data_IF_311758412912
#
_entry.id   IF_311758412912
#
_cell.length_a   1.000
_cell.length_b   1.000
_cell.length_c   1.000
_cell.angle_alpha   90.00
_cell.angle_beta   90.00
_cell.angle_gamma   90.00
#
_symmetry.space_group_name_H-M   'P 1'
#
loop_
_entity.id
_entity.type
_entity.pdbx_description
1 polymer ?
#
# COMPACT_ATOMS: atom_id res chain seq x y z
N UNK A 1 -26.98 -7.91 -9.98
CA UNK A 1 -27.48 -7.57 -8.30
C UNK A 1 -27.12 -8.44 -7.50
N UNK A 2 -25.97 -8.91 -7.39
CA UNK A 2 -24.95 -9.82 -6.21
C UNK A 2 -25.65 -9.85 -4.87
N UNK A 3 -27.10 -9.42 -4.19
CA UNK A 3 -27.49 -9.63 -2.84
C UNK A 3 -27.16 -8.72 -1.96
N UNK A 4 -25.81 -8.04 -2.46
CA UNK A 4 -24.97 -7.20 -1.64
C UNK A 4 -25.28 -6.36 -1.17
N UNK A 5 -24.67 -6.03 0.33
CA UNK A 5 -25.60 -5.04 1.01
C UNK A 5 -24.88 -3.32 1.23
N UNK A 6 -24.39 -2.61 -0.22
CA UNK A 6 -23.88 -1.51 -0.44
C UNK A 6 -24.26 -0.39 0.27
N UNK A 7 -23.10 -0.37 1.65
CA UNK A 7 -23.35 1.61 1.50
C UNK A 7 -22.59 2.39 0.79
N UNK A 8 -22.83 3.04 0.26
CA UNK A 8 -21.90 4.26 -0.32
C UNK A 8 -21.95 4.99 0.84
N UNK A 9 -20.40 5.43 0.80
CA UNK A 9 -19.97 6.28 1.84
C UNK A 9 -19.27 7.83 1.47
N UNK A 10 -19.46 7.90 0.02
CA UNK A 10 -19.93 9.20 -0.49
C UNK A 10 -18.23 9.48 -0.82
N UNK A 11 -17.75 10.95 -1.18
CA UNK A 11 -16.95 11.34 -1.27
C UNK A 11 -15.83 11.38 -0.27
N UNK A 12 -14.58 11.37 -0.42
CA UNK A 12 -13.81 12.02 0.65
C UNK A 12 -13.00 13.46 0.19
N UNK A 13 -12.92 14.47 0.61
CA UNK A 13 -12.57 15.94 0.68
C UNK A 13 -11.09 16.50 1.30
N UNK A 14 -10.30 16.63 0.48
CA UNK A 14 -8.81 17.22 1.31
C UNK A 14 -8.16 18.24 0.29
N UNK A 15 -6.85 18.49 0.68
CA UNK A 15 -6.45 19.72 0.67
C UNK A 15 -6.62 19.75 -1.05
N UNK A 16 -6.11 20.43 -1.95
CA UNK A 16 -5.63 20.49 -3.18
C UNK A 16 -4.04 20.37 -3.39
N UNK A 17 -3.76 19.73 -5.02
CA UNK A 17 -2.39 19.73 -5.02
C UNK A 17 -1.78 20.20 -5.95
N UNK A 18 -1.54 21.34 -5.73
CA UNK A 18 -0.98 22.75 -6.94
C UNK A 18 0.57 21.81 -7.07
N UNK A 19 0.90 22.12 -8.59
CA UNK A 19 2.30 21.97 -8.72
C UNK A 19 3.66 22.53 -7.79
N UNK A 20 4.44 21.64 -7.35
CA UNK A 20 5.61 21.99 -6.55
C UNK A 20 6.73 20.87 -6.78
N UNK A 21 7.69 21.85 -6.31
CA UNK A 21 8.96 20.64 -6.39
C UNK A 21 9.28 20.15 -5.46
N UNK A 22 10.09 18.74 -5.06
CA UNK A 22 10.07 18.15 -4.31
C UNK A 22 10.60 18.63 -3.28
N UNK A 23 10.53 18.68 -1.82
CA UNK A 23 11.56 19.12 -1.01
C UNK A 23 11.82 17.64 0.27
N UNK A 24 13.20 17.95 -0.25
CA UNK A 24 13.95 16.90 0.62
C UNK A 24 13.67 15.27 0.17
N UNK A 25 13.23 15.13 -0.80
CA UNK A 25 12.62 14.00 -1.96
C UNK A 25 11.49 13.56 -1.96
N UNK A 26 10.32 14.64 -1.29
CA UNK A 26 9.36 14.05 -1.08
C UNK A 26 8.14 15.74 -2.41
N UNK A 27 7.24 15.16 -2.75
CA UNK A 27 6.77 16.35 -3.23
C UNK A 27 5.09 15.90 -2.58
N UNK A 28 4.36 16.91 -2.01
CA UNK A 28 3.38 17.38 -1.41
C UNK A 28 2.94 16.67 -0.29
N UNK A 29 4.65 16.29 0.24
CA UNK A 29 4.61 15.35 1.31
C UNK A 29 2.84 15.89 2.52
N UNK A 30 3.08 17.20 3.00
CA UNK A 30 2.06 17.47 3.72
C UNK A 30 0.11 17.32 3.01
N UNK A 31 0.37 17.24 2.21
CA UNK A 31 -1.05 17.04 1.51
C UNK A 31 -1.63 15.68 1.60
N UNK A 32 -0.44 14.85 1.10
CA UNK A 32 -0.81 13.38 1.20
C UNK A 32 -0.63 12.86 2.53
N UNK A 33 0.18 13.29 3.32
CA UNK A 33 -0.45 12.77 4.85
C UNK A 33 -1.46 12.97 5.21
N UNK A 34 -2.24 14.89 5.03
CA UNK A 34 -3.62 14.48 5.54
C UNK A 34 -4.63 14.03 4.92
N UNK A 35 -4.39 13.51 3.35
CA UNK A 35 -5.01 12.32 2.86
C UNK A 35 -5.17 11.40 2.94
N UNK A 36 -4.04 10.58 3.45
CA UNK A 36 -3.59 9.16 4.16
C UNK A 36 -4.36 9.39 5.17
N UNK A 37 -4.25 10.30 6.97
CA UNK A 37 -4.98 10.56 7.59
C UNK A 37 -6.67 10.36 7.35
N UNK A 38 -6.92 11.09 6.39
CA UNK A 38 -8.51 11.30 6.43
C UNK A 38 -8.91 9.40 5.78
N UNK A 39 -8.47 9.46 5.02
CA UNK A 39 -8.94 7.89 4.19
C UNK A 39 -8.40 6.52 5.20
N UNK A 40 -7.36 6.73 6.14
CA UNK A 40 -7.11 5.78 6.98
C UNK A 40 -8.40 6.17 8.07
N UNK A 41 -8.93 6.54 8.60
CA UNK A 41 -10.01 6.90 9.89
C UNK A 41 -11.18 6.62 8.84
N UNK A 42 -11.30 7.28 7.71
CA UNK A 42 -12.97 6.23 7.33
C UNK A 42 -12.74 5.21 7.27
N UNK A 43 -11.83 4.29 6.62
CA UNK A 43 -11.82 3.41 6.24
C UNK A 43 -11.69 1.87 7.82
N UNK A 44 -11.12 2.87 8.40
CA UNK A 44 -10.91 2.18 10.16
C UNK A 44 -12.13 2.25 10.72
N UNK A 45 -13.12 3.38 10.19
CA UNK A 45 -14.54 3.09 10.92
C UNK A 45 -14.90 2.48 10.23
N UNK A 46 -15.07 1.97 9.05
CA UNK A 46 -16.19 0.71 8.48
C UNK A 46 -15.57 -0.77 9.14
N UNK A 47 -14.09 -0.30 8.99
CA UNK A 47 -13.71 -2.03 9.13
C UNK A 47 -14.06 -2.41 11.22
N UNK A 48 -14.31 -1.27 11.75
CA UNK A 48 -14.79 -1.30 13.24
C UNK A 48 -15.89 -1.66 13.46
N UNK A 49 -17.14 -1.10 12.52
CA UNK A 49 -18.70 -0.96 12.21
C UNK A 49 -18.67 -3.07 11.56
N UNK A 50 -17.76 -3.47 11.10
CA UNK A 50 -17.53 -4.62 11.09
C UNK A 50 -18.07 -4.88 9.14
N UNK A 51 -17.84 -3.76 8.51
CA UNK A 51 -18.12 -3.77 6.99
C UNK A 51 -16.37 -3.92 6.46
N UNK A 52 -16.64 -4.33 5.24
CA UNK A 52 -15.81 -4.25 3.96
C UNK A 52 -15.15 -3.09 3.05
N UNK A 53 -14.48 -1.89 3.43
CA UNK A 53 -14.25 -0.70 2.88
C UNK A 53 -14.05 -1.50 1.44
N UNK A 54 -14.45 -0.24 0.73
CA UNK A 54 -13.92 -0.38 -0.16
C UNK A 54 -13.27 0.87 -1.61
N UNK A 55 -12.24 1.17 -1.10
CA UNK A 55 -11.76 2.72 -2.10
C UNK A 55 -11.88 2.63 -3.62
N UNK A 56 -12.14 3.61 -3.79
CA UNK A 56 -12.48 3.59 -5.41
C UNK A 56 -11.48 5.23 -5.63
N UNK A 57 -10.39 5.23 -6.53
CA UNK A 57 -9.79 6.33 -6.65
C UNK A 57 -8.48 6.58 -5.96
N UNK A 58 -8.26 7.74 -7.19
CA UNK A 58 -6.78 8.66 -6.12
C UNK A 58 -5.84 8.00 -6.41
N UNK A 59 -4.40 8.84 -6.23
CA UNK A 59 -3.64 8.91 -6.88
C UNK A 59 -2.85 7.19 -5.99
N UNK A 60 -1.61 6.37 -6.11
CA UNK A 60 -1.40 5.38 -5.41
C UNK A 60 -0.91 5.63 -4.16
N UNK A 61 -0.39 6.47 -3.74
CA UNK A 61 -0.14 7.20 -2.62
C UNK A 61 -1.21 7.08 -1.59
N UNK A 62 -1.98 6.72 -1.97
CA UNK A 62 -3.50 6.68 -0.83
C UNK A 62 -3.45 5.15 -0.31
N UNK A 63 -2.53 4.44 -0.52
CA UNK A 63 -2.49 2.75 -0.46
C UNK A 63 -2.24 2.93 0.85
N UNK A 64 -1.11 3.99 1.33
CA UNK A 64 -0.49 4.18 2.78
C UNK A 64 -1.76 4.22 3.70
N UNK A 65 -2.78 5.00 3.33
CA UNK A 65 -3.68 5.43 4.62
C UNK A 65 -4.31 4.24 5.02
N UNK A 66 -4.88 3.60 3.18
CA UNK A 66 -5.80 2.56 3.55
C UNK A 66 -5.33 1.14 3.96
N UNK A 67 -4.04 0.84 3.45
CA UNK A 67 -3.29 -0.47 4.16
C UNK A 67 -3.28 -0.33 5.67
N UNK A 68 -3.12 0.86 6.05
CA UNK A 68 -2.88 1.16 7.33
C UNK A 68 -3.69 0.43 8.12
N UNK A 69 -4.67 0.84 7.82
CA UNK A 69 -5.86 1.33 8.75
C UNK A 69 -6.40 -0.45 8.76
N UNK A 70 -6.31 -1.26 7.44
CA UNK A 70 -6.34 -2.23 7.63
C UNK A 70 -5.49 -3.35 8.74
N UNK A 71 -3.94 -3.06 8.61
CA UNK A 71 -3.39 -3.54 9.42
C UNK A 71 -3.65 -3.18 10.45
N UNK A 72 -4.04 -2.19 10.97
CA UNK A 72 -4.22 -1.56 12.63
C UNK A 72 -5.50 -2.93 12.93
N UNK A 73 -6.72 -2.88 12.47
CA UNK A 73 -7.66 -3.48 12.36
C UNK A 73 -7.04 -4.66 12.75
N UNK A 74 -6.82 -5.64 11.82
CA UNK A 74 -6.05 -7.08 11.70
C UNK A 74 -5.24 -7.48 12.94
N UNK A 75 -4.22 -6.07 13.38
CA UNK A 75 -3.67 -6.34 14.93
C UNK A 75 -4.31 -6.28 16.17
N UNK A 76 -5.12 -5.83 15.49
CA UNK A 76 -6.23 -5.54 17.20
C UNK A 76 -7.13 -6.88 17.46
N UNK A 77 -7.37 -7.66 15.87
CA UNK A 77 -8.23 -8.34 16.36
C UNK A 77 -7.45 -9.68 16.25
N UNK A 78 -6.07 -9.59 16.53
CA UNK A 78 -4.87 -10.89 16.63
C UNK A 78 -5.06 -11.49 14.91
N UNK A 79 -5.47 -10.90 14.12
CA UNK A 79 -5.37 -11.64 13.02
C UNK A 79 -4.38 -11.34 11.75
N UNK A 80 -3.78 -12.31 11.07
CA UNK A 80 -2.68 -11.88 10.00
C UNK A 80 -3.33 -11.16 9.10
N UNK A 81 -2.48 -10.69 8.21
CA UNK A 81 -3.24 -9.59 6.93
C UNK A 81 -1.40 -10.23 5.99
N UNK A 82 -2.52 -10.03 4.95
CA UNK A 82 -1.45 -10.28 3.24
C UNK A 82 -2.33 -9.47 2.14
N UNK A 83 -1.18 -8.75 2.05
CA UNK A 83 -1.61 -7.87 0.77
C UNK A 83 -0.91 -8.16 -0.43
N UNK A 84 -1.95 -8.44 -1.48
CA UNK A 84 -1.60 -8.38 -3.49
C UNK A 84 -1.85 -7.39 -3.57
N UNK A 85 -0.71 -6.56 -4.14
CA UNK A 85 -0.43 -5.34 -4.96
C UNK A 85 -0.51 -6.19 -6.36
N UNK A 86 -0.96 -5.46 -6.85
CA UNK A 86 -0.96 -5.65 -8.23
C UNK A 86 -0.91 -4.74 -8.89
N UNK A 87 0.24 -4.69 -9.63
CA UNK A 87 0.82 -3.17 -10.51
C UNK A 87 1.76 -3.71 -11.29
N UNK A 88 2.25 -2.46 -12.10
CA UNK A 88 3.04 -2.63 -13.17
C UNK A 88 4.77 -2.11 -12.35
N UNK A 89 4.54 -1.28 -11.35
CA UNK A 89 5.80 -0.80 -10.45
C UNK A 89 5.61 -1.58 -9.07
N UNK A 90 6.75 -1.30 -8.45
CA UNK A 90 6.90 -2.14 -7.37
C UNK A 90 6.64 -1.34 -6.27
N UNK A 91 6.59 0.18 -6.28
CA UNK A 91 6.01 1.53 -5.29
C UNK A 91 6.86 1.41 -4.37
N UNK A 92 8.27 0.90 -4.14
CA UNK A 92 8.78 0.77 -3.11
C UNK A 92 10.24 1.70 -3.28
N UNK A 93 10.09 2.77 -3.97
CA UNK A 93 11.21 4.12 -3.70
C UNK A 93 11.18 4.65 -2.62
N UNK A 94 12.31 5.58 -1.72
CA UNK A 94 12.36 6.27 -1.06
C UNK A 94 13.13 7.57 -1.45
N UNK A 95 12.99 8.27 -0.71
CA UNK A 95 13.26 9.67 -0.99
C UNK A 95 15.07 9.94 -1.74
N UNK A 96 15.98 9.02 -1.35
CA UNK A 96 17.09 9.27 -1.43
C UNK A 96 17.00 8.09 -3.09
N UNK A 97 16.12 7.26 -3.79
CA UNK A 97 15.90 6.30 -4.76
C UNK A 97 15.30 7.02 -5.63
N UNK A 98 14.28 8.05 -5.23
CA UNK A 98 13.19 8.10 -6.57
C UNK A 98 13.85 8.99 -7.95
N UNK A 99 13.04 9.08 -9.03
CA UNK A 99 14.17 9.92 -9.49
C UNK A 99 12.91 11.15 -9.82
N UNK A 100 11.29 11.12 -8.88
CA UNK A 100 10.62 12.53 -9.23
C UNK A 100 10.39 12.71 -8.00
N UNK A 101 10.60 12.56 -7.01
CA UNK A 101 9.88 12.77 -5.38
C UNK A 101 8.57 12.81 -5.31
N UNK A 102 7.89 11.77 -6.11
CA UNK A 102 6.07 11.85 -6.08
C UNK A 102 6.17 10.75 -4.93
N UNK A 103 5.22 10.72 -4.21
CA UNK A 103 5.23 9.96 -2.79
C UNK A 103 4.21 8.21 -3.75
N UNK A 104 3.68 8.67 -5.29
CA UNK A 104 2.61 7.44 -5.53
C UNK A 104 3.34 6.54 -5.71
N UNK A 105 4.82 6.10 -5.56
CA UNK A 105 5.87 5.37 -6.05
C UNK A 105 6.56 4.92 -4.64
N UNK A 106 6.12 5.06 -3.84
CA UNK A 106 6.31 5.20 -2.29
C UNK A 106 6.21 4.43 -1.21
N UNK A 107 4.03 4.12 -1.89
CA UNK A 107 3.68 3.32 -0.49
C UNK A 107 4.29 1.89 0.08
N UNK A 108 4.43 1.20 -0.74
CA UNK A 108 4.91 -0.02 -0.30
C UNK A 108 5.80 0.31 0.26
N UNK A 109 7.10 1.46 0.56
CA UNK A 109 7.93 1.50 1.33
C UNK A 109 7.58 2.14 2.97
N UNK A 110 6.74 2.69 2.38
CA UNK A 110 6.38 3.88 3.55
C UNK A 110 5.21 2.61 4.67
N UNK A 111 4.70 1.72 4.00
CA UNK A 111 4.11 0.96 4.61
C UNK A 111 5.32 -0.35 5.29
N UNK A 112 6.38 -0.73 4.96
CA UNK A 112 7.37 -1.33 5.68
C UNK A 112 8.65 -0.55 6.51
N UNK A 113 7.88 0.58 6.41
CA UNK A 113 9.07 1.67 7.60
C UNK A 113 9.63 2.19 6.95
N UNK A 114 9.84 1.89 5.19
CA UNK A 114 11.11 3.52 4.78
C UNK A 114 10.40 4.52 4.28
N UNK A 115 9.82 5.26 5.16
CA UNK A 115 9.30 6.89 4.02
C UNK A 115 9.60 7.86 5.42
N UNK A 116 8.97 9.13 5.29
CA UNK A 116 8.78 9.98 5.97
C UNK A 116 8.30 9.54 7.20
N UNK A 117 8.60 9.76 8.36
CA UNK A 117 7.74 9.38 9.91
C UNK A 117 6.39 9.89 9.56
N UNK A 118 5.96 10.64 9.28
CA UNK A 118 4.46 11.41 8.74
C UNK A 118 3.64 10.14 8.49
N UNK A 119 3.80 9.51 7.45
CA UNK A 119 3.03 8.84 6.89
C UNK A 119 3.10 7.18 7.13
N UNK A 120 4.56 7.06 7.58
CA UNK A 120 4.40 5.86 8.40
C UNK A 120 3.92 5.69 9.83
N UNK A 121 3.72 6.41 10.35
CA UNK A 121 3.20 6.39 11.82
C UNK A 121 1.70 6.56 12.09
N UNK A 122 0.64 6.73 10.16
CA UNK A 122 -0.78 6.63 10.34
C UNK A 122 -1.22 5.54 10.84
N UNK A 123 -1.91 5.44 11.46
CA UNK A 123 -2.97 4.56 12.59
C UNK A 123 -1.82 3.66 13.67
N UNK A 124 -0.58 4.16 14.18
CA UNK A 124 -0.27 3.91 15.21
C UNK A 124 0.73 3.20 14.82
N UNK A 125 1.32 3.04 13.95
CA UNK A 125 2.32 2.62 13.36
C UNK A 125 3.96 2.75 13.80
N UNK A 126 4.97 2.54 13.45
CA UNK A 126 6.46 3.13 13.31
C UNK A 126 7.55 2.20 12.75
N UNK A 127 8.30 2.72 12.54
CA UNK A 127 9.43 2.15 11.62
C UNK A 127 10.18 0.62 11.88
N UNK A 128 10.09 0.64 13.70
CA UNK A 128 10.84 -0.89 14.51
C UNK A 128 9.52 -1.14 14.18
N UNK A 129 7.83 -1.03 14.14
CA UNK A 129 6.64 -2.35 13.88
C UNK A 129 6.04 -1.33 13.08
N UNK A 130 6.24 -1.10 11.76
CA UNK A 130 5.67 -1.27 10.10
C UNK A 130 3.90 -1.71 10.26
N UNK A 131 3.56 -0.92 9.41
CA UNK A 131 1.88 -1.46 9.39
C UNK A 131 2.01 -2.85 8.63
N UNK A 132 3.42 -3.23 7.62
CA UNK A 132 3.60 -4.10 6.99
C UNK A 132 4.99 -5.10 7.70
N UNK A 133 4.89 -6.09 7.24
CA UNK A 133 6.15 -6.56 7.22
C UNK A 133 6.04 -7.44 5.55
N UNK A 134 7.45 -7.31 5.03
CA UNK A 134 8.23 -7.57 3.68
C UNK A 134 7.08 -8.62 3.41
N UNK A 135 7.19 -9.72 3.99
CA UNK A 135 6.66 -11.13 4.01
C UNK A 135 5.21 -11.00 4.25
N UNK A 136 4.51 -9.79 4.48
CA UNK A 136 2.86 -9.92 4.29
C UNK A 136 2.29 -9.44 2.67
N UNK A 137 3.47 -8.70 2.06
CA UNK A 137 3.26 -8.87 0.94
C UNK A 137 3.42 -9.36 -0.53
N UNK A 138 2.53 -9.57 -1.60
CA UNK A 138 3.26 -10.41 -2.86
C UNK A 138 2.53 -9.26 -3.78
N UNK A 139 3.50 -9.25 -4.70
CA UNK A 139 3.59 -8.22 -5.65
C UNK A 139 3.33 -8.71 -6.80
N UNK A 140 2.46 -8.65 -7.98
CA UNK A 140 1.98 -9.42 -9.06
C UNK A 140 1.90 -8.37 -10.19
N UNK A 141 2.82 -8.58 -11.55
CA UNK A 141 2.71 -8.11 -12.76
C UNK A 141 3.54 -6.75 -12.52
N UNK A 142 4.50 -7.11 -11.45
CA UNK A 142 5.46 -5.75 -11.82
C UNK A 142 6.40 -6.23 -12.93
N UNK A 143 6.66 -5.15 -13.90
CA UNK A 143 7.33 -4.87 -15.31
C UNK A 143 8.19 -3.79 -15.49
N UNK A 144 7.87 -2.61 -14.34
CA UNK A 144 8.29 -0.96 -14.91
C UNK A 144 9.09 -1.19 -13.50
N UNK A 145 10.17 -1.21 -13.18
CA UNK A 145 10.97 -0.92 -11.51
C UNK A 145 12.14 -0.14 -11.73
N UNK A 146 12.64 1.08 -11.06
CA UNK A 146 14.11 1.65 -10.93
C UNK A 146 14.95 0.27 -10.72
N UNK A 147 16.33 0.43 -10.53
CA UNK A 147 17.20 -0.42 -10.55
C UNK A 147 17.84 -0.73 -9.31
N UNK A 148 17.66 1.31 -8.46
CA UNK A 148 17.68 0.93 -7.45
C UNK A 148 16.37 0.57 -6.33
N UNK A 149 15.72 0.70 -6.29
CA UNK A 149 14.39 0.28 -6.22
C UNK A 149 14.35 -1.40 -6.14
N UNK A 150 14.34 -1.51 -7.31
CA UNK A 150 14.39 -3.37 -7.46
C UNK A 150 15.58 -4.19 -6.49
N UNK A 151 16.54 -3.18 -6.07
CA UNK A 151 17.60 -4.29 -5.48
C UNK A 151 17.02 -3.87 -3.96
N UNK A 152 16.51 -3.12 -3.25
CA UNK A 152 15.65 -3.17 -2.35
C UNK A 152 14.49 -3.43 -1.92
N UNK A 153 13.78 -3.95 -3.25
CA UNK A 153 12.62 -5.06 -3.15
C UNK A 153 13.11 -6.64 -2.38
N UNK A 154 14.33 -6.79 -3.52
CA UNK A 154 15.29 -7.76 -3.44
C UNK A 154 15.67 -7.76 -1.54
N UNK A 155 16.27 -7.24 -1.73
CA UNK A 155 17.03 -7.07 -0.48
C UNK A 155 16.08 -7.01 0.99
N UNK A 156 14.49 -6.65 0.52
CA UNK A 156 14.05 -6.36 1.46
C UNK A 156 12.82 -8.20 2.03
N UNK A 157 13.33 -9.07 0.78
CA UNK A 157 12.68 -10.46 0.25
C UNK A 157 11.00 -10.12 0.39
N UNK A 158 10.66 -9.10 -0.15
CA UNK A 158 9.62 -9.55 -1.24
C UNK A 158 9.43 -9.90 -1.75
N UNK A 159 8.35 -11.11 -1.97
CA UNK A 159 7.73 -12.02 -3.02
C UNK A 159 7.38 -11.47 -4.19
N UNK A 160 7.99 -11.52 -5.43
CA UNK A 160 7.61 -10.55 -6.23
C UNK A 160 7.28 -11.78 -8.05
N UNK A 161 5.73 -11.94 -8.36
CA UNK A 161 5.44 -12.33 -9.48
C UNK A 161 5.08 -11.22 -10.64
N UNK A 162 6.87 -11.02 -11.32
CA UNK A 162 6.46 -10.33 -12.66
C UNK A 162 6.07 -10.88 -13.57
N UNK A 163 5.95 -10.07 -14.59
CA UNK A 163 5.05 -10.16 -16.22
C UNK A 163 5.77 -11.51 -16.50
N UNK A 164 7.26 -11.62 -16.50
CA UNK A 164 8.10 -12.66 -17.07
C UNK A 164 7.12 -13.96 -16.17
N UNK A 165 7.61 -14.17 -15.23
CA UNK A 165 7.01 -15.29 -14.47
C UNK A 165 5.42 -15.64 -14.93
N UNK A 166 4.68 -14.23 -14.82
CA UNK A 166 3.25 -14.70 -15.59
C UNK A 166 3.02 -15.03 -16.80
N UNK A 167 4.05 -14.73 -17.53
CA UNK A 167 3.80 -15.38 -19.42
C UNK A 167 4.29 -16.40 -18.95
N UNK A 168 5.38 -17.45 -18.17
CA UNK A 168 5.69 -18.18 -18.46
C UNK A 168 4.98 -19.59 -18.09
N UNK A 169 4.47 -19.19 -16.68
CA UNK A 169 3.90 -19.94 -15.81
C UNK A 169 2.16 -20.20 -15.82
N UNK A 170 1.46 -18.71 -16.17
CA UNK A 170 0.00 -18.21 -15.85
C UNK A 170 -0.08 -17.77 -14.80
N UNK A 171 -1.21 -16.51 -14.98
CA UNK A 171 -1.45 -15.80 -13.84
C UNK A 171 -2.07 -16.79 -12.87
N UNK A 172 -2.78 -18.15 -12.96
CA UNK A 172 -3.42 -19.06 -12.26
C UNK A 172 -2.54 -19.56 -11.36
N UNK A 173 -1.10 -19.88 -11.75
CA UNK A 173 -0.04 -20.44 -11.26
C UNK A 173 0.39 -19.31 -9.76
N UNK A 174 0.43 -17.95 -10.30
CA UNK A 174 1.34 -17.23 -10.00
C UNK A 174 0.21 -16.55 -8.40
N UNK A 175 -1.35 -17.12 -8.60
CA UNK A 175 -2.22 -16.54 -7.72
C UNK A 175 -1.86 -17.77 -6.76
N UNK A 176 -2.04 -18.84 -6.88
CA UNK A 176 -1.95 -20.15 -5.61
C UNK A 176 -0.66 -19.90 -5.34
N UNK A 177 0.59 -19.47 -5.65
CA UNK A 177 1.66 -19.40 -5.07
C UNK A 177 1.39 -18.02 -4.19
N UNK A 178 0.95 -17.10 -4.45
CA UNK A 178 0.77 -15.87 -3.75
C UNK A 178 -0.25 -15.86 -2.69
N UNK A 179 -1.71 -16.41 -2.80
CA UNK A 179 -2.31 -17.38 -1.73
C UNK A 179 -1.51 -19.15 -0.74
N UNK A 180 -0.65 -19.14 -1.54
CA UNK A 180 -0.09 -20.13 -0.76
C UNK A 180 -0.14 -19.88 1.19
N UNK A 181 -0.46 -20.81 1.93
CA UNK A 181 -0.21 -20.42 3.08
C UNK A 181 -1.43 -19.62 4.10
N UNK A 182 -2.10 -19.05 3.02
CA UNK A 182 -3.13 -18.02 3.62
C UNK A 182 -4.44 -18.97 4.38
N UNK A 183 -4.46 -19.07 5.46
CA UNK A 183 -5.01 -19.82 6.40
C UNK A 183 -6.54 -18.81 6.16
N UNK A 184 -7.54 -19.53 5.61
CA UNK A 184 -9.40 -18.63 5.14
C UNK A 184 -10.02 -18.47 6.71
N UNK A 185 -9.65 -18.52 7.63
CA UNK A 185 -10.40 -18.85 8.98
C UNK A 185 -10.49 -16.96 9.26
#
# INVERSE_FOLDING_TARGET
>A
QFGLDVKDCGNLSGPANPWQDAVNGFRHLPEVVQWNQLLHEAMYAELQAGRLPIMLGGDHCLGIGSISAVARHCREKGKKLRVLWFDAHADFNTATLTPSGNIHGMPVACLCGHGPKELIEIGGHSADRPALHPKEIRQIGIRSVDEGEKRLVHDMGIEVFDMRFIDEMGMRHAMELALALVDAN
#
